data_IF_019097343564
#
_entry.id   IF_019097343564
#
_cell.length_a   1.000
_cell.length_b   1.000
_cell.length_c   1.000
_cell.angle_alpha   90.00
_cell.angle_beta   90.00
_cell.angle_gamma   90.00
#
_symmetry.space_group_name_H-M   'P 1'
#
loop_
_entity.id
_entity.type
_entity.pdbx_description
1 polymer ?
#
# COMPACT_ATOMS: atom_id res chain seq x y z
N UNK A 1 -26.41 11.02 -10.07
CA UNK A 1 -25.75 9.50 -9.73
C UNK A 1 -25.71 9.77 -7.96
N UNK A 2 -26.02 8.52 -7.91
CA UNK A 2 -25.72 8.73 -6.03
C UNK A 2 -24.92 8.27 -5.32
N UNK A 3 -24.17 7.73 -5.88
CA UNK A 3 -22.84 7.01 -5.76
C UNK A 3 -21.59 8.46 -5.36
N UNK A 4 -21.28 9.51 -6.09
CA UNK A 4 -20.75 10.55 -6.64
C UNK A 4 -21.18 11.53 -5.63
N UNK A 5 -22.56 12.23 -5.15
CA UNK A 5 -23.68 12.92 -4.69
C UNK A 5 -23.68 12.80 -3.24
N UNK A 6 -23.87 11.26 -3.03
CA UNK A 6 -24.10 11.55 -1.10
C UNK A 6 -22.76 10.97 -0.39
N UNK A 7 -23.25 11.17 0.65
CA UNK A 7 -21.97 11.22 1.71
C UNK A 7 -21.80 9.36 1.92
N UNK A 8 -22.56 8.90 2.02
CA UNK A 8 -22.75 7.18 2.30
C UNK A 8 -22.23 6.77 0.43
N UNK A 9 -22.69 7.15 -0.45
CA UNK A 9 -22.15 6.57 -1.79
C UNK A 9 -20.42 6.83 -1.75
N UNK A 10 -19.79 8.15 -1.31
CA UNK A 10 -18.87 8.73 -1.39
C UNK A 10 -17.96 7.42 -0.42
N UNK A 11 -18.30 6.98 0.48
CA UNK A 11 -17.62 6.16 1.62
C UNK A 11 -17.77 4.67 0.97
N UNK A 12 -18.73 4.55 0.92
CA UNK A 12 -18.43 2.57 -0.42
C UNK A 12 -17.48 3.03 -1.22
N UNK A 13 -17.19 3.93 -2.04
CA UNK A 13 -16.53 3.90 -3.55
C UNK A 13 -15.18 3.63 -2.63
N UNK A 14 -14.78 4.95 -1.46
CA UNK A 14 -13.87 5.12 -0.54
C UNK A 14 -13.10 3.26 -0.12
N UNK A 15 -14.40 2.50 0.33
CA UNK A 15 -14.29 1.43 1.08
C UNK A 15 -14.00 0.31 0.03
N UNK A 16 -14.74 0.05 -1.03
CA UNK A 16 -14.49 -0.62 -2.48
C UNK A 16 -13.05 -0.49 -2.88
N UNK A 17 -12.66 0.85 -3.34
CA UNK A 17 -10.87 0.43 -3.59
C UNK A 17 -9.97 1.07 -3.18
N UNK A 18 -10.33 0.82 -1.59
CA UNK A 18 -9.49 0.25 -0.13
C UNK A 18 -8.95 -1.01 0.08
N UNK A 19 -10.56 -1.87 -0.14
CA UNK A 19 -10.29 -3.36 -0.52
C UNK A 19 -9.61 -4.11 -1.44
N UNK A 20 -9.77 -3.69 -2.36
CA UNK A 20 -9.04 -3.58 -3.93
C UNK A 20 -7.52 -3.32 -3.13
N UNK A 21 -7.11 -2.11 -3.48
CA UNK A 21 -5.76 -2.20 -2.84
C UNK A 21 -5.18 -2.90 -1.81
N UNK A 22 -6.12 -3.15 -0.85
CA UNK A 22 -5.64 -4.33 0.33
C UNK A 22 -5.30 -6.02 -0.29
N UNK A 23 -5.91 -6.12 -1.13
CA UNK A 23 -5.98 -7.36 -2.15
C UNK A 23 -4.83 -7.53 -2.73
N UNK A 24 -4.66 -6.26 -3.81
CA UNK A 24 -3.56 -6.00 -4.46
C UNK A 24 -2.23 -6.29 -3.10
N UNK A 25 -2.36 -5.82 -2.51
CA UNK A 25 -0.94 -5.36 -0.98
C UNK A 25 -0.74 -7.29 -0.95
N UNK A 26 -1.27 -7.76 -0.27
CA UNK A 26 -1.84 -8.92 -0.34
C UNK A 26 -0.46 -9.78 -1.45
N UNK A 27 -1.00 -9.86 -2.40
CA UNK A 27 -0.57 -10.80 -3.35
C UNK A 27 0.98 -9.94 -4.09
N UNK A 28 1.13 -9.19 -4.05
CA UNK A 28 2.24 -8.26 -4.25
C UNK A 28 3.36 -8.05 -3.12
N UNK A 29 2.55 -8.54 -1.65
CA UNK A 29 3.49 -8.70 -0.53
C UNK A 29 4.15 -10.78 -0.79
N UNK A 30 3.05 -11.44 -0.90
CA UNK A 30 3.75 -13.07 -1.18
C UNK A 30 4.33 -12.85 -2.09
N UNK A 31 4.19 -12.22 -3.56
CA UNK A 31 5.30 -12.43 -4.68
C UNK A 31 6.42 -11.78 -4.09
N UNK A 32 6.65 -10.76 -3.30
CA UNK A 32 8.04 -10.37 -3.06
C UNK A 32 8.56 -11.14 -2.20
N UNK A 33 8.47 -12.13 -1.56
CA UNK A 33 8.75 -12.92 -0.13
C UNK A 33 8.92 -14.17 -1.33
N UNK A 34 8.91 -14.47 -2.59
CA UNK A 34 9.89 -15.42 -3.27
C UNK A 34 11.40 -15.06 -3.62
N UNK A 35 11.30 -13.54 -3.58
CA UNK A 35 12.47 -13.51 -3.27
C UNK A 35 13.85 -13.80 -2.77
N UNK A 36 13.60 -13.79 -1.44
CA UNK A 36 14.12 -14.56 -0.15
C UNK A 36 14.37 -16.23 -0.31
N UNK A 37 13.97 -16.89 -1.23
CA UNK A 37 13.73 -18.47 -1.45
C UNK A 37 14.86 -18.58 -3.01
N UNK A 38 14.19 -17.73 -3.89
CA UNK A 38 15.17 -17.80 -5.36
C UNK A 38 15.12 -16.95 -6.40
N UNK A 39 16.18 -16.18 -6.59
CA UNK A 39 15.87 -14.78 -7.20
C UNK A 39 15.61 -15.32 -8.54
N UNK A 40 15.86 -16.26 -9.01
CA UNK A 40 15.70 -16.43 -10.56
C UNK A 40 14.16 -16.79 -10.70
N UNK A 41 13.20 -17.91 -9.73
CA UNK A 41 12.06 -17.97 -9.65
C UNK A 41 11.46 -16.31 -9.38
N UNK A 42 11.60 -15.54 -8.73
CA UNK A 42 11.72 -14.31 -8.44
C UNK A 42 11.29 -13.59 -10.15
N UNK A 43 12.37 -13.53 -10.54
CA UNK A 43 12.69 -12.95 -11.98
C UNK A 43 11.74 -13.24 -13.02
N UNK A 44 11.81 -14.91 -13.19
CA UNK A 44 10.43 -15.25 -13.75
C UNK A 44 9.31 -14.71 -13.31
N UNK A 45 8.76 -14.45 -12.34
CA UNK A 45 7.61 -13.78 -11.78
C UNK A 45 7.26 -12.07 -12.46
N UNK A 46 8.70 -11.67 -12.46
CA UNK A 46 9.10 -10.16 -12.96
C UNK A 46 8.55 -10.07 -14.39
N UNK A 47 9.34 -11.26 -15.33
CA UNK A 47 9.12 -10.97 -16.57
C UNK A 47 7.74 -11.18 -17.19
N UNK A 48 6.71 -12.12 -16.38
CA UNK A 48 5.40 -12.80 -16.36
C UNK A 48 4.89 -11.35 -16.07
N UNK A 49 5.22 -10.60 -15.39
CA UNK A 49 4.26 -9.35 -14.46
C UNK A 49 4.98 -8.15 -15.37
N UNK A 50 5.36 -7.91 -16.16
CA UNK A 50 6.08 -7.37 -16.72
C UNK A 50 5.49 -5.97 -18.02
N UNK A 51 6.20 -6.21 -19.33
CA UNK A 51 5.53 -5.46 -20.38
C UNK A 51 4.44 -6.12 -20.74
N UNK A 52 3.57 -6.98 -20.22
CA UNK A 52 2.77 -8.00 -21.30
C UNK A 52 1.49 -6.91 -20.82
N UNK A 53 0.60 -7.40 -22.47
CA UNK A 53 -0.94 -6.83 -22.31
C UNK A 53 -1.44 -6.77 -21.03
N UNK A 54 -1.61 -8.19 -20.46
CA UNK A 54 -2.55 -7.83 -19.20
C UNK A 54 -1.84 -7.63 -18.18
N UNK A 55 -0.63 -7.65 -17.77
CA UNK A 55 -0.33 -7.26 -16.67
C UNK A 55 -0.13 -5.41 -16.93
N UNK A 56 0.11 -4.78 -18.07
CA UNK A 56 0.09 -3.10 -18.62
C UNK A 56 -1.58 -2.87 -18.07
N UNK A 57 -2.81 -4.00 -18.36
CA UNK A 57 -3.76 -3.35 -18.46
C UNK A 57 -4.72 -3.38 -16.82
N UNK A 58 -4.07 -4.79 -16.39
CA UNK A 58 -4.02 -4.38 -14.83
C UNK A 58 -3.55 -3.56 -13.83
N UNK A 59 -2.45 -3.03 -14.20
CA UNK A 59 -1.28 -2.01 -13.52
C UNK A 59 -2.20 -0.75 -14.15
N UNK A 60 -2.68 -0.80 -15.22
CA UNK A 60 -3.63 0.51 -15.24
C UNK A 60 -4.92 0.47 -14.21
N UNK A 61 -5.68 -0.16 -14.49
CA UNK A 61 -6.68 -0.22 -13.35
C UNK A 61 -6.44 -0.11 -12.23
N UNK A 62 -5.11 -1.35 -11.55
CA UNK A 62 -4.95 -0.26 -10.12
C UNK A 62 -4.41 0.93 -10.34
N UNK A 63 -3.49 1.54 -10.88
CA UNK A 63 -3.58 3.22 -10.87
C UNK A 63 -4.61 3.59 -10.53
N UNK A 64 -5.81 3.19 -11.51
CA UNK A 64 -7.04 4.26 -11.68
C UNK A 64 -7.49 4.22 -10.25
N UNK A 65 -7.49 2.69 -9.59
CA UNK A 65 -8.25 2.28 -7.92
C UNK A 65 -7.85 3.05 -7.24
N UNK A 66 -6.22 3.59 -7.11
CA UNK A 66 -4.84 4.09 -6.57
C UNK A 66 -5.24 5.56 -6.17
N UNK A 67 -5.41 6.20 -7.47
CA UNK A 67 -6.12 7.20 -7.65
C UNK A 67 -7.29 8.16 -7.21
N UNK A 68 -8.37 7.30 -7.50
CA UNK A 68 -9.89 7.17 -7.04
C UNK A 68 -9.81 7.28 -5.67
N UNK A 69 -9.40 6.03 -4.84
CA UNK A 69 -8.67 5.99 -3.36
C UNK A 69 -8.53 7.24 -2.67
N UNK A 70 -6.95 7.90 -3.70
CA UNK A 70 -6.27 8.96 -3.14
C UNK A 70 -7.45 10.30 -3.01
N UNK A 71 -8.37 10.80 -4.49
CA UNK A 71 -9.20 12.05 -4.46
C UNK A 71 -10.27 11.96 -3.34
N UNK A 72 -10.47 10.64 -3.35
CA UNK A 72 -11.85 10.19 -2.32
C UNK A 72 -11.34 10.95 -1.15
N UNK A 73 -10.09 10.42 -0.68
CA UNK A 73 -10.13 10.96 0.93
C UNK A 73 -9.58 11.89 1.08
N UNK A 74 -9.10 13.09 -0.25
CA UNK A 74 -8.88 14.29 0.06
C UNK A 74 -9.93 14.74 0.24
N UNK A 75 -11.33 14.67 -0.46
CA UNK A 75 -12.74 15.21 -0.84
C UNK A 75 -13.45 15.02 0.49
N UNK A 76 -13.59 13.48 1.64
CA UNK A 76 -13.86 13.51 2.36
C UNK A 76 -13.10 14.08 3.51
N UNK A 77 -11.92 14.04 3.35
CA UNK A 77 -10.97 14.89 4.60
C UNK A 77 -12.01 16.27 4.87
N UNK A 78 -11.68 17.24 3.51
CA UNK A 78 -12.13 18.17 3.41
C UNK A 78 -13.56 18.93 3.49
N UNK A 79 -14.21 17.49 3.40
CA UNK A 79 -15.85 17.47 3.74
C UNK A 79 -15.89 17.75 5.50
N UNK A 80 -15.06 16.43 5.76
CA UNK A 80 -15.18 16.77 7.42
C UNK A 80 -14.52 17.84 8.15
N UNK A 81 -13.76 18.45 7.33
CA UNK A 81 -12.95 19.48 8.31
C UNK A 81 -14.21 20.73 8.24
N UNK A 82 -14.94 21.17 6.94
CA UNK A 82 -15.93 22.09 6.88
C UNK A 82 -17.23 22.06 7.69
N UNK A 83 -17.67 20.57 7.95
CA UNK A 83 -18.38 20.21 8.91
C UNK A 83 -18.16 20.61 10.24
N UNK A 84 -16.85 20.16 10.50
CA UNK A 84 -16.49 20.63 12.34
C UNK A 84 -16.56 22.14 12.69
N UNK A 85 -16.21 22.94 11.07
CA UNK A 85 -16.13 24.55 11.60
C UNK A 85 -14.66 24.76 12.24
N UNK A 86 -14.76 26.28 12.34
CA UNK A 86 -13.63 26.56 12.60
C UNK A 86 -13.83 26.58 14.09
N UNK A 87 -14.85 26.84 14.86
CA UNK A 87 -15.17 26.59 16.66
C UNK A 87 -14.47 25.70 17.21
N UNK A 88 -13.23 25.91 17.60
CA UNK A 88 -12.56 25.33 18.70
C UNK A 88 -13.55 24.90 20.07
N UNK A 89 -13.42 23.69 20.61
CA UNK A 89 -14.27 23.45 21.68
C UNK A 89 -13.50 23.97 22.85
N UNK A 90 -14.46 24.53 23.84
CA UNK A 90 -13.35 25.31 25.20
C UNK A 90 -13.60 23.97 25.60
N UNK A 91 -13.80 22.99 25.86
CA UNK A 91 -13.23 21.80 26.36
C UNK A 91 -12.99 20.82 25.48
N UNK A 92 -11.27 20.45 25.27
CA UNK A 92 -10.65 19.98 24.23
C UNK A 92 -10.88 17.85 25.25
N UNK A 93 -11.99 17.35 25.86
CA UNK A 93 -12.28 15.96 26.27
C UNK A 93 -12.05 14.87 24.96
N UNK A 94 -10.27 14.56 24.87
CA UNK A 94 -10.05 13.69 24.25
C UNK A 94 -11.69 12.29 24.23
N UNK A 95 -11.71 12.10 23.31
CA UNK A 95 -12.47 11.17 23.53
C UNK A 95 -11.92 9.74 23.81
N UNK A 96 -11.85 9.28 25.01
CA UNK A 96 -11.38 7.89 25.47
C UNK A 96 -11.09 6.58 24.27
N UNK A 97 -12.04 6.86 23.52
CA UNK A 97 -12.29 5.32 22.64
C UNK A 97 -12.25 6.00 20.77
N UNK A 98 -11.40 7.38 20.41
CA UNK A 98 -10.71 7.38 19.14
C UNK A 98 -9.54 6.47 18.95
N UNK A 99 -9.04 5.97 18.03
CA UNK A 99 -7.72 5.18 17.93
C UNK A 99 -6.60 6.70 17.24
N UNK A 100 -5.94 6.60 17.30
CA UNK A 100 -4.81 7.25 16.99
C UNK A 100 -4.69 7.69 15.56
N UNK A 101 -5.01 6.59 14.55
CA UNK A 101 -4.79 6.05 13.40
C UNK A 101 -5.82 7.28 12.71
N UNK A 102 -6.86 6.65 13.60
CA UNK A 102 -8.33 7.39 12.75
C UNK A 102 -8.06 9.28 12.85
N UNK A 103 -7.63 9.13 13.99
CA UNK A 103 -7.10 10.83 14.07
C UNK A 103 -5.76 11.09 12.87
N UNK A 104 -4.92 10.58 12.48
CA UNK A 104 -4.26 10.66 11.78
C UNK A 104 -3.94 10.15 10.23
N UNK A 105 -5.28 9.85 9.88
CA UNK A 105 -4.90 9.29 8.33
C UNK A 105 -5.23 10.22 7.49
N UNK A 106 -4.91 11.12 7.47
CA UNK A 106 -4.95 12.27 6.08
C UNK A 106 -3.13 12.51 5.90
N UNK A 107 -2.63 12.58 7.54
CA UNK A 107 -1.02 12.47 7.29
C UNK A 107 -0.80 11.45 7.00
N UNK A 108 -0.88 10.10 7.88
CA UNK A 108 -0.72 8.71 7.53
C UNK A 108 -0.80 8.75 5.71
N UNK A 109 -2.08 9.27 5.26
CA UNK A 109 -2.15 8.58 3.50
C UNK A 109 -0.85 9.70 3.07
N UNK A 110 -0.24 11.13 3.41
CA UNK A 110 0.78 11.52 2.87
C UNK A 110 1.51 11.15 2.50
N UNK A 111 2.19 10.83 3.63
CA UNK A 111 3.06 9.70 3.39
C UNK A 111 3.19 8.45 3.05
N UNK A 112 2.38 7.48 2.91
CA UNK A 112 1.94 6.88 1.90
C UNK A 112 1.88 6.86 0.15
N UNK A 113 1.56 8.45 0.14
CA UNK A 113 1.21 8.54 -1.51
C UNK A 113 2.63 8.83 -1.48
N UNK A 114 3.82 9.56 -0.68
CA UNK A 114 5.12 9.65 -0.99
C UNK A 114 6.07 8.57 -0.81
N UNK A 115 5.68 7.92 -0.61
CA UNK A 115 6.48 6.65 -0.22
C UNK A 115 5.77 5.74 -1.88
N UNK A 116 4.62 5.70 -1.92
CA UNK A 116 4.59 5.16 -3.41
C UNK A 116 5.01 6.04 -4.45
N UNK A 117 4.95 7.27 -4.38
CA UNK A 117 6.08 7.61 -5.60
C UNK A 117 7.63 7.40 -5.56
N UNK A 118 8.00 6.98 -4.14
CA UNK A 118 9.30 6.64 -4.33
C UNK A 118 9.04 4.84 -5.06
N UNK A 119 8.33 4.19 -4.59
CA UNK A 119 8.46 3.38 -4.82
C UNK A 119 8.06 3.08 -6.55
N UNK A 120 7.13 3.38 -6.67
CA UNK A 120 6.99 3.61 -8.45
C UNK A 120 8.58 3.86 -9.14
N UNK A 121 9.08 5.33 -8.35
CA UNK A 121 10.20 5.49 -9.15
C UNK A 121 11.53 4.34 -8.96
N UNK A 122 11.69 3.51 -7.99
CA UNK A 122 12.69 2.85 -7.61
C UNK A 122 12.18 1.40 -8.68
N UNK A 123 11.49 1.30 -8.62
CA UNK A 123 10.82 -0.29 -9.20
C UNK A 123 9.84 -0.19 -10.53
N UNK A 124 8.56 0.53 -10.38
CA UNK A 124 8.09 0.48 -11.65
C UNK A 124 8.72 1.39 -13.16
N UNK A 125 8.81 1.88 -12.71
CA UNK A 125 9.92 3.01 -13.80
C UNK A 125 11.01 2.40 -14.30
N UNK A 126 11.40 1.99 -13.37
CA UNK A 126 12.99 0.80 -14.04
C UNK A 126 12.89 -0.24 -14.91
N UNK A 127 11.79 -1.28 -14.08
CA UNK A 127 10.69 -2.28 -14.76
C UNK A 127 9.82 -1.89 -16.08
N UNK A 128 9.07 -2.11 -15.50
CA UNK A 128 7.73 -2.07 -16.54
C UNK A 128 7.61 -0.89 -17.45
N UNK A 129 8.06 0.43 -17.02
CA UNK A 129 8.06 1.48 -17.88
C UNK A 129 9.31 1.39 -18.39
N UNK A 130 10.95 1.28 -18.23
CA UNK A 130 11.45 0.77 -19.12
C UNK A 130 11.77 -0.32 -19.94
N UNK A 131 10.94 -1.42 -19.75
CA UNK A 131 10.60 -3.00 -20.69
C UNK A 131 9.41 -1.96 -21.94
N UNK A 132 8.55 -0.75 -21.45
CA UNK A 132 7.61 -0.55 -22.86
C UNK A 132 8.31 0.51 -23.57
N UNK A 133 9.21 0.91 -22.98
CA UNK A 133 9.72 1.99 -23.56
C UNK A 133 11.27 1.28 -24.99
N UNK A 134 11.67 0.37 -24.68
CA UNK A 134 12.57 -0.40 -24.70
C UNK A 134 13.74 -0.18 -24.86
N UNK A 135 14.09 0.23 -23.65
CA UNK A 135 15.50 0.68 -22.73
C UNK A 135 15.58 0.31 -21.50
N UNK A 136 16.97 0.16 -20.68
CA UNK A 136 17.29 -0.38 -19.58
C UNK A 136 18.08 0.98 -18.88
N UNK A 137 17.69 0.71 -17.77
CA UNK A 137 18.13 1.74 -16.56
C UNK A 137 19.29 1.05 -15.42
N UNK A 138 20.26 0.24 -15.86
CA UNK A 138 21.16 -0.15 -15.16
C UNK A 138 21.34 -1.67 -15.53
N UNK A 139 20.16 -2.11 -14.82
CA UNK A 139 19.78 -3.71 -15.09
C UNK A 139 18.81 -4.39 -16.10
N UNK A 140 18.59 -5.25 -16.73
CA UNK A 140 17.57 -5.68 -17.78
C UNK A 140 16.10 -5.30 -16.66
N UNK A 141 15.17 -4.52 -17.24
CA UNK A 141 13.73 -4.95 -16.80
C UNK A 141 13.16 -5.79 -16.30
N UNK A 142 13.62 -7.05 -16.61
CA UNK A 142 12.96 -8.05 -16.20
C UNK A 142 13.72 -8.77 -14.80
N UNK A 143 15.09 -8.50 -14.50
CA UNK A 143 15.43 -8.25 -13.50
C UNK A 143 15.27 -8.02 -12.10
N UNK A 144 14.39 -8.03 -11.65
CA UNK A 144 13.49 -7.26 -10.75
C UNK A 144 14.31 -7.70 -8.98
N UNK A 145 15.16 -8.92 -9.02
CA UNK A 145 15.55 -9.39 -7.86
C UNK A 145 17.07 -8.15 -7.75
N UNK A 146 17.76 -7.93 -8.69
CA UNK A 146 18.86 -7.04 -8.99
C UNK A 146 18.62 -5.47 -8.35
N UNK A 147 16.93 -5.06 -9.04
CA UNK A 147 16.65 -4.02 -8.66
C UNK A 147 16.62 -3.77 -7.45
N UNK A 148 15.69 -5.05 -6.22
CA UNK A 148 15.76 -5.05 -4.85
C UNK A 148 16.83 -4.83 -4.24
N UNK A 149 17.86 -5.72 -4.53
CA UNK A 149 19.40 -5.66 -3.92
C UNK A 149 19.70 -4.52 -4.08
N UNK A 150 20.05 -3.87 -4.72
CA UNK A 150 20.17 -2.29 -5.37
C UNK A 150 19.81 -1.24 -4.59
N UNK A 151 18.39 -1.35 -4.33
CA UNK A 151 17.63 -0.35 -3.63
C UNK A 151 18.08 -0.54 -2.41
N UNK A 152 18.30 -1.47 -1.51
CA UNK A 152 17.83 -1.95 -0.11
C UNK A 152 19.63 -1.75 -0.08
N UNK A 153 20.57 -2.50 -0.84
CA UNK A 153 22.09 -1.86 -0.66
C UNK A 153 21.90 -0.16 0.38
N UNK A 154 21.15 0.46 -0.41
CA UNK A 154 21.42 2.00 0.15
C UNK A 154 20.63 1.91 1.47
N UNK A 155 20.93 2.58 2.85
CA UNK A 155 20.57 2.35 4.28
C UNK A 155 19.58 3.25 3.97
N UNK A 156 19.29 4.65 3.17
CA UNK A 156 18.71 5.62 2.90
C UNK A 156 17.73 4.75 2.35
N UNK A 157 17.42 4.25 1.79
CA UNK A 157 16.27 3.96 1.15
C UNK A 157 15.52 2.55 2.15
N UNK A 158 16.33 1.83 3.02
CA UNK A 158 15.95 1.14 3.57
C UNK A 158 14.81 2.03 5.05
N UNK A 159 15.37 3.31 5.15
CA UNK A 159 14.83 3.75 6.45
C UNK A 159 13.89 4.19 6.01
N UNK A 160 13.78 4.94 4.35
CA UNK A 160 12.36 5.67 3.87
C UNK A 160 11.47 4.59 4.11
N UNK A 161 11.79 3.28 3.45
CA UNK A 161 10.90 1.69 3.43
C UNK A 161 10.12 1.80 4.43
N UNK A 162 11.12 1.56 5.54
CA UNK A 162 10.76 1.38 6.98
C UNK A 162 9.54 2.26 7.34
N UNK A 163 9.77 3.27 7.58
CA UNK A 163 9.17 4.56 7.60
C UNK A 163 7.41 4.56 6.66
N UNK A 164 7.70 4.25 5.79
CA UNK A 164 6.18 3.84 4.91
C UNK A 164 5.56 2.68 5.12
N UNK A 165 6.43 1.95 5.54
CA UNK A 165 5.58 0.73 5.85
C UNK A 165 5.03 0.50 7.20
N UNK A 166 5.77 1.28 7.90
CA UNK A 166 5.05 1.60 9.67
C UNK A 166 3.85 2.64 9.14
N UNK A 167 3.82 3.84 8.61
CA UNK A 167 2.83 4.41 8.52
C UNK A 167 1.32 3.76 7.63
N UNK A 168 1.86 2.60 6.61
CA UNK A 168 1.06 2.03 5.39
C UNK A 168 0.17 0.90 6.81
N UNK A 169 0.91 0.12 7.56
CA UNK A 169 0.69 -0.50 8.69
C UNK A 169 -0.69 0.57 10.02
N UNK A 170 -0.57 1.45 10.36
CA UNK A 170 -1.33 2.11 10.95
C UNK A 170 -2.62 2.66 9.97
N UNK A 171 -2.24 2.66 8.73
CA UNK A 171 -3.35 2.79 7.95
C UNK A 171 -4.52 2.15 7.63
N UNK A 172 -3.71 0.66 7.21
CA UNK A 172 -4.28 -0.69 7.23
C UNK A 172 -5.49 -1.14 8.72
N UNK A 173 -4.94 -0.73 9.78
CA UNK A 173 -5.36 -1.14 10.91
C UNK A 173 -6.54 -0.28 11.29
N UNK A 174 -6.98 0.64 10.68
CA UNK A 174 -7.75 1.09 10.73
C UNK A 174 -8.69 1.02 9.55
N UNK A 175 -8.25 1.47 8.15
CA UNK A 175 -8.72 0.87 6.58
C UNK A 175 -9.57 -0.08 7.22
N UNK A 176 -8.78 -1.04 7.24
CA UNK A 176 -9.55 -2.79 7.19
C UNK A 176 -10.79 -2.50 7.65
N UNK A 177 -11.14 -2.86 8.43
CA UNK A 177 -12.26 -3.10 9.68
C UNK A 177 -13.05 -1.83 9.20
N UNK A 178 -13.03 -0.71 8.79
CA UNK A 178 -13.42 0.78 8.30
C UNK A 178 -14.15 0.56 7.22
N UNK A 179 -13.29 -0.11 6.45
CA UNK A 179 -14.32 -0.42 4.40
C UNK A 179 -15.30 -1.52 5.33
N UNK A 180 -15.07 -2.70 5.94
CA UNK A 180 -16.02 -3.64 6.29
C UNK A 180 -17.42 -3.08 7.31
N UNK A 181 -17.20 -2.37 7.95
CA UNK A 181 -18.02 -1.31 8.92
C UNK A 181 -19.13 -0.85 7.45
N UNK A 182 -18.58 0.22 6.86
CA UNK A 182 -18.92 1.04 5.47
C UNK A 182 -19.96 0.37 4.42
N UNK A 183 -19.36 -1.24 4.59
CA UNK A 183 -20.02 -2.25 3.92
C UNK A 183 -20.97 -2.56 3.96
N UNK A 184 -21.40 -2.46 5.31
CA UNK A 184 -22.48 -3.24 6.51
C UNK A 184 -22.43 -4.89 6.59
N UNK A 185 -21.08 -5.04 6.71
CA UNK A 185 -20.53 -6.39 7.03
C UNK A 185 -20.30 -6.57 8.59
N UNK A 186 -20.33 -5.67 9.34
CA UNK A 186 -20.05 -5.46 10.52
C UNK A 186 -21.12 -5.11 11.28
N UNK A 187 -21.88 -5.98 12.06
CA UNK A 187 -22.67 -6.05 13.72
C UNK A 187 -22.20 -6.13 14.91
N UNK A 188 -22.90 -5.67 15.49
CA UNK A 188 -22.64 -5.23 17.52
C UNK A 188 -21.63 -6.07 17.88
N UNK A 189 -21.55 -7.72 17.18
CA UNK A 189 -20.86 -8.84 17.90
C UNK A 189 -19.82 -8.90 16.70
N UNK A 190 -19.59 -8.02 15.59
CA UNK A 190 -18.31 -8.85 14.96
C UNK A 190 -17.34 -7.40 14.72
N UNK A 191 -17.62 -6.36 14.81
CA UNK A 191 -17.38 -4.82 15.51
C UNK A 191 -15.89 -5.47 16.12
N UNK A 192 -15.72 -5.79 17.01
CA UNK A 192 -14.06 -6.14 17.74
C UNK A 192 -13.76 -6.98 17.66
N UNK A 193 -14.00 -8.28 16.54
CA UNK A 193 -14.20 -9.17 15.97
C UNK A 193 -13.07 -8.20 14.64
N UNK A 194 -13.60 -7.77 14.15
CA UNK A 194 -13.07 -7.18 12.90
C UNK A 194 -12.42 -6.47 13.00
N UNK A 195 -11.91 -5.55 14.12
CA UNK A 195 -10.74 -4.58 14.10
C UNK A 195 -9.46 -5.88 14.56
N UNK A 196 -9.72 -6.70 15.63
CA UNK A 196 -8.73 -7.91 15.88
C UNK A 196 -7.77 -8.56 14.56
N UNK A 197 -8.92 -8.86 13.85
CA UNK A 197 -8.55 -9.36 12.76
C UNK A 197 -7.83 -8.76 11.47
N UNK A 198 -8.31 -7.51 11.87
CA UNK A 198 -7.46 -6.21 10.64
C UNK A 198 -5.79 -6.03 11.13
N UNK A 199 -6.60 -6.08 12.62
CA UNK A 199 -5.17 -5.72 13.16
C UNK A 199 -4.08 -7.12 13.10
N UNK A 200 -4.04 -8.11 12.80
CA UNK A 200 -3.72 -9.51 12.76
C UNK A 200 -3.11 -9.88 11.36
N UNK A 201 -4.09 -9.05 10.28
CA UNK A 201 -3.66 -9.23 8.90
C UNK A 201 -2.17 -8.17 8.57
N UNK A 202 -3.27 -6.80 8.75
CA UNK A 202 -1.96 -5.98 9.17
C UNK A 202 -0.91 -5.77 9.26
N UNK A 203 -0.99 -6.78 10.41
CA UNK A 203 0.52 -7.46 11.04
C UNK A 203 1.44 -8.02 10.12
N UNK A 204 0.88 -8.99 10.04
CA UNK A 204 1.21 -10.15 8.95
C UNK A 204 2.09 -9.67 7.61
N UNK A 205 0.80 -8.71 6.85
CA UNK A 205 0.84 -8.20 5.49
C UNK A 205 2.50 -7.20 5.68
N UNK A 206 2.53 -5.90 7.07
CA UNK A 206 3.88 -5.39 7.29
C UNK A 206 4.79 -6.18 7.30
N UNK A 207 4.98 -7.48 8.38
CA UNK A 207 6.18 -8.46 8.70
C UNK A 207 6.80 -8.91 6.98
N UNK A 208 5.69 -9.33 6.30
CA UNK A 208 6.33 -9.70 5.09
C UNK A 208 6.96 -9.31 4.22
N UNK A 209 6.73 -7.87 4.02
CA UNK A 209 7.16 -7.13 3.70
C UNK A 209 8.52 -5.99 4.23
N UNK A 210 8.49 -6.14 5.78
CA UNK A 210 9.82 -5.84 5.99
C UNK A 210 11.16 -7.04 6.06
N UNK A 211 10.27 -8.34 6.35
CA UNK A 211 11.30 -9.36 6.29
C UNK A 211 12.33 -9.27 4.53
N UNK A 212 11.55 -9.13 4.03
CA UNK A 212 11.99 -8.64 2.13
C UNK A 212 13.00 -7.51 2.58
N UNK A 213 12.01 -6.45 2.92
CA UNK A 213 13.79 -5.22 2.83
C UNK A 213 14.52 -4.81 3.84
N UNK A 214 14.95 -6.02 5.17
CA UNK A 214 15.84 -6.08 5.94
C UNK A 214 16.78 -7.48 5.57
N UNK A 215 16.20 -8.79 4.80
CA UNK A 215 16.75 -9.71 4.16
C UNK A 215 18.03 -9.37 3.13
N UNK A 216 17.49 -8.19 2.65
CA UNK A 216 18.28 -7.69 1.23
C UNK A 216 19.46 -6.27 1.69
N UNK A 217 18.84 -5.80 2.57
CA UNK A 217 19.68 -4.52 3.47
C UNK A 217 20.42 -5.18 4.84
N UNK A 218 20.74 -6.82 5.03
CA UNK A 218 21.91 -7.34 5.61
C UNK A 218 22.37 -8.00 4.54
N UNK A 219 21.92 -8.56 3.27
CA UNK A 219 22.71 -9.57 2.30
C UNK A 219 21.99 -10.99 2.76
N UNK A 220 21.11 -11.32 3.44
CA UNK A 220 20.75 -12.32 3.85
C UNK A 220 19.49 -13.34 2.72
N UNK A 221 19.54 -12.30 1.57
CA UNK A 221 18.92 -12.90 0.67
C UNK A 221 19.97 -13.75 -0.06
N UNK A 222 19.02 -15.05 -0.50
CA UNK A 222 20.06 -15.85 -1.09
C UNK A 222 20.71 -15.19 -2.92
N UNK A 223 21.86 -15.02 -2.88
CA UNK A 223 23.18 -14.83 -4.38
C UNK A 223 22.25 -15.32 -5.66
N UNK A 224 22.23 -14.70 -6.51
CA UNK A 224 22.02 -15.52 -7.76
C UNK A 224 23.07 -16.28 -8.17
N UNK A 225 22.89 -17.84 -7.91
CA UNK A 225 24.46 -18.64 -8.69
C UNK A 225 24.28 -17.99 -9.49
N UNK A 226 25.70 -17.41 -10.21
CA UNK A 226 26.03 -17.46 -11.50
C UNK A 226 26.34 -18.85 -11.99
N UNK A 227 25.30 -19.38 -13.02
CA UNK A 227 25.71 -20.54 -13.46
C UNK A 227 26.29 -20.16 -14.90
#
# INVERSE_FOLDING_TARGET
>A
MWLINSSIGRKVVMSVTGIALILFLTFHGCMNVVALFSGEAYNTICELLGANWYAVVATLGLAALAVCHIVYAFILTAQNRRARGNQRYEVTAKPEKVEWASQNMLVLGIIIVLGLLLHLFNFWYNMMFAELLDTSFGHCPSDGFAFIQDTFANPVFVVLYIIWLVALWFHLTHGFWSAIQTLGWSGKTWFCRWKMIGMIYSTILLLLFIVVVLAFAFGCAPSLCCA
#
